data_IF_499975134310
#
_entry.id   IF_499975134310
#
_cell.length_a   1.000
_cell.length_b   1.000
_cell.length_c   1.000
_cell.angle_alpha   90.00
_cell.angle_beta   90.00
_cell.angle_gamma   90.00
#
_symmetry.space_group_name_H-M   'P 1'
#
loop_
_entity.id
_entity.type
_entity.pdbx_description
1 polymer ?
#
# COMPACT_ATOMS: atom_id res chain seq x y z
N UNK A 1 16.24 -12.20 31.81
CA UNK A 1 16.82 -11.61 30.81
C UNK A 1 16.62 -12.60 29.45
N UNK A 2 16.09 -12.90 28.56
CA UNK A 2 15.98 -13.72 27.84
C UNK A 2 16.54 -13.00 26.29
N UNK A 3 18.13 -14.18 25.94
CA UNK A 3 18.36 -14.27 24.93
C UNK A 3 18.37 -13.96 23.62
N UNK A 4 18.69 -13.20 22.65
CA UNK A 4 19.28 -13.78 21.53
C UNK A 4 18.17 -12.87 20.41
N UNK A 5 18.23 -11.38 20.12
CA UNK A 5 17.88 -10.71 18.73
C UNK A 5 18.97 -11.02 17.98
N UNK A 6 18.78 -12.55 17.27
CA UNK A 6 19.86 -12.57 15.95
C UNK A 6 19.39 -12.31 15.08
N UNK A 7 20.31 -11.00 14.58
CA UNK A 7 20.05 -10.19 13.27
C UNK A 7 19.99 -11.51 12.43
N UNK A 8 18.64 -11.48 11.86
CA UNK A 8 18.27 -12.76 10.56
C UNK A 8 19.22 -12.01 9.38
N UNK A 9 20.69 -12.72 9.09
CA UNK A 9 21.31 -11.97 8.04
C UNK A 9 20.46 -12.22 6.33
N UNK A 10 20.17 -11.18 6.22
CA UNK A 10 19.47 -10.47 4.77
C UNK A 10 20.69 -10.76 3.97
N UNK A 11 20.48 -11.73 3.09
CA UNK A 11 20.71 -11.97 1.53
C UNK A 11 20.84 -10.88 0.33
N UNK A 12 22.01 -10.92 -0.04
CA UNK A 12 21.96 -9.50 -1.60
C UNK A 12 21.75 -10.34 -2.60
N UNK A 13 20.98 -9.49 -3.40
CA UNK A 13 20.71 -9.77 -5.01
C UNK A 13 20.71 -9.03 -5.65
N UNK A 14 21.63 -8.87 -6.82
CA UNK A 14 21.56 -8.35 -8.21
C UNK A 14 22.19 -8.92 -9.64
N UNK A 15 21.20 -7.95 -10.84
CA UNK A 15 20.65 -7.18 -10.90
C UNK A 15 19.34 -7.69 -10.49
N UNK A 16 18.70 -8.74 -10.40
CA UNK A 16 17.19 -9.41 -10.22
C UNK A 16 17.07 -10.75 -9.40
N UNK A 17 16.12 -10.51 -8.78
CA UNK A 17 15.56 -11.55 -7.90
C UNK A 17 13.94 -12.00 -7.76
N UNK A 18 13.61 -12.89 -7.09
CA UNK A 18 12.16 -12.76 -6.46
C UNK A 18 11.84 -12.03 -4.91
N UNK A 19 10.73 -11.37 -5.11
CA UNK A 19 10.35 -11.13 -3.96
C UNK A 19 9.81 -11.94 -2.99
N UNK A 20 9.69 -13.32 -3.41
CA UNK A 20 9.22 -14.34 -2.60
C UNK A 20 10.49 -14.91 -1.30
N UNK A 21 11.54 -14.75 -1.57
CA UNK A 21 12.64 -14.95 -0.73
C UNK A 21 12.65 -14.22 0.48
N UNK A 22 12.56 -14.89 1.81
CA UNK A 22 12.26 -14.53 3.17
C UNK A 22 14.13 -13.54 3.26
N UNK A 23 13.77 -12.51 4.16
CA UNK A 23 15.29 -11.70 4.15
C UNK A 23 16.24 -11.60 3.28
N UNK A 24 15.53 -10.84 2.10
CA UNK A 24 16.14 -10.73 1.34
C UNK A 24 16.91 -8.93 0.17
N UNK A 25 17.26 -8.85 0.06
CA UNK A 25 17.84 -7.33 -0.40
C UNK A 25 18.39 -7.85 -1.77
N UNK A 26 17.13 -6.75 -2.98
CA UNK A 26 17.36 -6.98 -4.11
C UNK A 26 17.68 -5.80 -4.77
N UNK A 27 18.92 -5.04 -5.49
CA UNK A 27 18.96 -3.98 -6.09
C UNK A 27 18.87 -4.25 -7.58
N UNK A 28 18.10 -3.56 -8.59
CA UNK A 28 17.67 -3.72 -9.98
C UNK A 28 15.85 -4.02 -9.64
N UNK A 29 15.74 -5.35 -10.19
CA UNK A 29 14.33 -6.00 -10.41
C UNK A 29 13.86 -7.14 -9.68
N UNK A 30 12.71 -6.50 -8.84
CA UNK A 30 12.44 -7.40 -8.40
C UNK A 30 11.12 -8.12 -9.01
N UNK A 31 10.65 -9.78 -9.44
CA UNK A 31 9.62 -10.15 -9.83
C UNK A 31 8.84 -11.49 -8.87
N UNK A 32 7.83 -11.98 -9.27
CA UNK A 32 7.06 -13.07 -8.67
C UNK A 32 5.57 -13.17 -8.76
N UNK A 33 4.66 -14.24 -8.77
CA UNK A 33 3.42 -14.01 -8.40
C UNK A 33 2.55 -14.46 -7.17
N UNK A 34 1.50 -13.88 -6.58
CA UNK A 34 0.59 -13.88 -5.60
C UNK A 34 1.65 -13.60 -4.51
N UNK A 35 1.74 -12.24 -4.21
CA UNK A 35 2.20 -11.71 -2.78
C UNK A 35 1.31 -12.15 -1.74
N UNK A 36 1.66 -12.80 -0.88
CA UNK A 36 1.10 -13.57 0.34
C UNK A 36 0.61 -12.15 1.14
N UNK A 37 -0.28 -11.99 1.58
CA UNK A 37 -0.57 -11.16 3.02
C UNK A 37 0.01 -11.79 4.43
N UNK A 38 -0.20 -13.04 4.30
CA UNK A 38 0.83 -13.49 5.49
C UNK A 38 2.07 -13.75 6.01
N UNK A 39 2.62 -13.78 4.94
CA UNK A 39 3.98 -14.07 5.00
C UNK A 39 4.73 -12.77 5.33
N UNK A 40 5.52 -12.67 6.46
CA UNK A 40 6.59 -11.91 6.98
C UNK A 40 7.79 -12.18 6.92
N UNK A 41 7.75 -11.75 5.12
CA UNK A 41 8.92 -12.25 4.50
C UNK A 41 10.15 -11.09 4.67
N UNK A 42 9.84 -9.38 4.73
CA UNK A 42 11.47 -8.47 4.90
C UNK A 42 11.89 -8.81 3.88
N UNK A 43 11.91 -8.89 2.42
CA UNK A 43 11.94 -8.79 1.20
C UNK A 43 12.30 -6.76 1.09
N UNK A 44 13.47 -6.43 0.55
CA UNK A 44 13.66 -4.86 0.41
C UNK A 44 14.02 -5.03 -1.22
N UNK A 45 12.86 -4.47 -1.90
CA UNK A 45 13.26 -4.03 -3.35
C UNK A 45 14.02 -2.38 -3.28
N UNK A 46 14.83 -2.18 -4.18
CA UNK A 46 15.69 -0.93 -4.87
C UNK A 46 15.77 -0.74 -6.40
N UNK A 47 14.47 0.14 -7.14
CA UNK A 47 14.45 -0.43 -7.95
C UNK A 47 13.22 -0.49 -8.39
N UNK A 48 12.89 -1.39 -9.45
CA UNK A 48 11.56 -2.24 -9.83
C UNK A 48 10.69 -3.30 -9.63
N UNK A 49 9.64 -3.35 -9.20
CA UNK A 49 8.80 -4.64 -8.34
C UNK A 49 8.45 -4.71 -9.44
N UNK A 50 7.87 -6.04 -10.45
CA UNK A 50 6.76 -6.47 -10.78
C UNK A 50 6.06 -7.16 -10.68
N UNK A 51 4.88 -7.51 -10.58
CA UNK A 51 4.11 -8.93 -10.46
C UNK A 51 3.02 -9.11 -11.65
N UNK A 52 2.96 -9.74 -12.36
CA UNK A 52 2.41 -10.47 -13.31
C UNK A 52 2.28 -11.40 -13.52
N UNK A 53 0.35 -12.33 -13.38
CA UNK A 53 -0.60 -11.19 -13.01
C UNK A 53 -0.46 -11.25 -11.49
N UNK A 54 -1.03 -9.81 -11.17
CA UNK A 54 -1.52 -9.64 -9.85
C UNK A 54 -2.73 -10.23 -9.23
N UNK A 55 -2.60 -9.89 -8.15
CA UNK A 55 -3.56 -10.07 -7.25
C UNK A 55 -5.15 -9.21 -7.21
N UNK A 56 -4.83 -8.49 -7.36
CA UNK A 56 -5.63 -7.01 -7.88
C UNK A 56 -6.74 -7.44 -8.13
N UNK A 57 -7.72 -7.90 -9.35
CA UNK A 57 -8.02 -8.46 -9.94
C UNK A 57 -9.21 -9.18 -9.05
N UNK A 58 -8.42 -10.07 -8.12
CA UNK A 58 -9.49 -10.82 -7.00
C UNK A 58 -9.87 -9.65 -6.37
N UNK A 59 -8.86 -8.97 -5.80
CA UNK A 59 -9.28 -7.79 -4.28
C UNK A 59 -10.13 -7.22 -4.57
N UNK A 60 -10.32 -7.03 -6.02
CA UNK A 60 -11.80 -6.19 -6.09
C UNK A 60 -13.49 -6.28 -5.73
N UNK A 61 -13.51 -7.55 -5.54
CA UNK A 61 -14.07 -8.90 -5.55
C UNK A 61 -14.35 -8.84 -3.55
N UNK A 62 -13.47 -8.15 -3.04
CA UNK A 62 -13.83 -8.29 -1.28
C UNK A 62 -14.53 -7.67 -0.99
N UNK A 63 -15.54 -8.30 0.03
CA UNK A 63 -16.70 -7.94 0.31
C UNK A 63 -16.77 -6.75 1.34
N UNK A 64 -15.94 -6.76 2.22
CA UNK A 64 -15.66 -5.75 3.37
C UNK A 64 -14.24 -5.19 2.78
N UNK A 65 -14.09 -3.86 3.84
CA UNK A 65 -12.89 -3.22 3.43
C UNK A 65 -12.03 -3.67 3.77
N UNK A 66 -11.18 -3.85 3.55
CA UNK A 66 -9.78 -4.23 3.38
C UNK A 66 -8.57 -3.27 4.52
N UNK A 67 -9.30 -2.06 4.81
CA UNK A 67 -9.06 -0.92 5.64
C UNK A 67 -9.77 -0.75 6.87
N UNK A 68 -8.45 -0.94 7.95
CA UNK A 68 -8.87 -0.40 9.50
C UNK A 68 -10.12 0.35 9.96
N UNK A 69 -11.20 -0.31 10.19
CA UNK A 69 -12.49 0.72 10.46
C UNK A 69 -12.31 1.78 11.89
N UNK A 70 -11.60 1.28 13.03
CA UNK A 70 -11.13 1.63 14.64
C UNK A 70 -9.80 1.85 14.77
N UNK A 71 -9.39 3.01 15.67
CA UNK A 71 -7.79 2.92 15.97
C UNK A 71 -7.71 1.68 16.61
N UNK A 72 -8.46 1.18 16.95
CA UNK A 72 -7.98 -0.55 17.95
C UNK A 72 -6.99 -1.60 16.57
N UNK A 73 -7.98 -1.49 15.42
CA UNK A 73 -7.64 -2.25 14.50
C UNK A 73 -6.85 -1.70 13.95
N UNK A 74 -6.28 -0.49 13.59
CA UNK A 74 -5.40 0.43 13.12
C UNK A 74 -4.25 0.11 14.02
N UNK A 75 -3.95 0.16 14.61
CA UNK A 75 -3.34 -0.03 15.96
C UNK A 75 -2.35 -1.62 15.87
N UNK A 76 -3.32 -2.54 15.80
CA UNK A 76 -3.18 -3.72 15.49
C UNK A 76 -2.90 -4.26 13.88
N UNK A 77 -3.09 -3.70 12.88
CA UNK A 77 -2.26 -3.62 11.81
C UNK A 77 -0.85 -2.92 11.89
N UNK A 78 -0.44 -2.38 12.80
CA UNK A 78 0.91 -1.98 12.78
C UNK A 78 2.05 -2.74 13.68
N UNK A 79 1.31 -3.13 14.14
CA UNK A 79 1.86 -4.53 14.90
C UNK A 79 2.45 -5.45 13.73
N UNK A 80 1.94 -5.85 12.59
CA UNK A 80 2.22 -6.71 12.00
C UNK A 80 3.43 -6.53 11.31
N UNK A 81 4.00 -7.56 11.01
CA UNK A 81 5.86 -7.14 10.29
C UNK A 81 5.62 -6.85 8.92
N UNK A 82 5.65 -5.94 8.13
CA UNK A 82 6.17 -5.68 7.23
C UNK A 82 6.60 -6.57 6.11
N UNK A 83 5.82 -7.23 5.28
CA UNK A 83 6.09 -8.34 4.58
C UNK A 83 7.53 -8.05 3.29
N UNK A 84 6.99 -6.83 2.64
CA UNK A 84 7.79 -6.50 1.51
C UNK A 84 8.19 -5.04 1.37
N UNK A 85 9.12 -4.23 1.48
CA UNK A 85 9.49 -2.93 1.18
C UNK A 85 10.28 -2.29 -0.07
N UNK A 86 9.42 -1.98 -0.59
CA UNK A 86 10.02 -1.38 -2.33
C UNK A 86 10.21 0.55 -2.37
N UNK A 87 11.76 0.85 -2.86
CA UNK A 87 12.24 1.82 -2.78
C UNK A 87 12.12 2.05 -4.69
N UNK A 88 11.52 2.75 -4.93
CA UNK A 88 11.24 2.80 -6.75
C UNK A 88 10.31 2.18 -6.99
N UNK A 89 9.80 1.78 -8.47
CA UNK A 89 8.59 1.90 -8.90
C UNK A 89 8.27 0.66 -8.82
N UNK A 90 6.70 0.21 -8.21
CA UNK A 90 5.69 -1.25 -8.24
C UNK A 90 4.84 -0.73 -9.53
N UNK A 91 4.91 -1.75 -10.22
CA UNK A 91 4.12 -1.82 -10.74
C UNK A 91 3.46 -3.34 -11.34
N UNK A 92 2.32 -3.86 -11.26
CA UNK A 92 1.55 -4.64 -11.11
C UNK A 92 0.42 -4.64 -12.01
N UNK A 93 0.02 -5.46 -13.04
CA UNK A 93 -0.49 -6.00 -14.12
C UNK A 93 -1.90 -5.20 -13.98
N UNK A 94 -2.99 -6.48 -12.93
CA UNK A 94 -3.81 -6.61 -12.27
C UNK A 94 -3.74 -5.65 -10.67
N UNK A 95 -2.98 -5.47 -10.24
CA UNK A 95 -2.88 -4.68 -8.93
C UNK A 95 -1.81 -5.23 -7.58
N UNK A 96 -1.74 -4.81 -6.59
CA UNK A 96 -1.30 -5.62 -5.93
C UNK A 96 -1.84 -6.02 -4.40
N UNK A 97 -2.01 -7.20 -3.96
CA UNK A 97 -2.61 -7.19 -2.13
C UNK A 97 -1.10 -7.75 -1.41
N UNK A 98 -1.01 -6.49 -0.39
CA UNK A 98 0.13 -7.36 0.21
C UNK A 98 0.41 -5.83 1.55
N UNK A 99 0.81 -6.64 2.57
CA UNK A 99 1.03 -6.00 3.71
C UNK A 99 2.51 -5.06 3.53
N UNK A 100 2.66 -4.43 2.47
CA UNK A 100 4.30 -4.06 1.49
C UNK A 100 4.21 -2.28 1.74
N UNK A 101 5.05 -1.93 2.11
CA UNK A 101 5.50 -0.75 2.13
C UNK A 101 5.75 -0.03 0.50
N UNK A 102 5.39 0.72 0.03
CA UNK A 102 6.04 1.43 -1.23
C UNK A 102 6.78 3.15 -0.86
N UNK A 103 7.54 3.14 -1.18
CA UNK A 103 8.41 4.53 -1.34
C UNK A 103 8.95 4.75 -2.33
N UNK A 104 8.34 5.65 -3.14
CA UNK A 104 8.22 6.01 -4.56
C UNK A 104 6.85 5.85 -5.66
N UNK A 105 6.26 5.34 -6.44
CA UNK A 105 5.32 5.34 -7.29
C UNK A 105 5.10 3.68 -7.76
N UNK A 106 3.69 3.61 -7.36
CA UNK A 106 3.02 1.99 -7.32
C UNK A 106 1.90 2.46 -8.67
N UNK A 107 1.62 1.53 -9.25
CA UNK A 107 0.87 1.44 -10.78
C UNK A 107 0.19 0.12 -10.60
N UNK A 108 -1.29 0.14 -10.71
CA UNK A 108 -1.83 -1.25 -11.15
C UNK A 108 -3.28 -0.65 -11.30
N UNK A 109 -3.69 -1.82 -12.52
CA UNK A 109 -4.97 -1.41 -13.26
C UNK A 109 -6.33 -1.49 -12.50
N UNK A 110 -6.52 -2.97 -12.22
CA UNK A 110 -7.70 -3.09 -11.08
C UNK A 110 -7.61 -2.46 -10.08
N UNK A 111 -6.82 -3.22 -9.20
CA UNK A 111 -7.54 -2.88 -7.62
C UNK A 111 -5.69 -3.21 -6.98
N UNK A 112 -5.45 -2.17 -6.02
CA UNK A 112 -4.31 -1.95 -5.01
C UNK A 112 -4.46 -2.11 -3.43
N UNK A 113 -4.13 -3.15 -2.63
CA UNK A 113 -4.57 -3.15 -1.34
C UNK A 113 -2.79 -2.87 -0.66
N UNK A 114 -3.10 -1.66 -0.15
CA UNK A 114 -1.29 -1.28 0.64
C UNK A 114 -1.40 -1.20 2.18
N UNK A 115 0.13 -1.74 2.73
CA UNK A 115 -0.21 -1.12 4.05
C UNK A 115 0.62 0.10 4.28
N UNK A 116 1.61 0.45 3.61
CA UNK A 116 1.93 1.87 3.28
C UNK A 116 2.01 2.42 2.47
N UNK A 117 2.12 3.50 1.45
CA UNK A 117 2.53 4.49 0.48
C UNK A 117 3.00 5.36 0.95
N UNK A 118 4.17 6.03 0.66
CA UNK A 118 4.78 7.03 1.14
C UNK A 118 5.61 7.37 -0.87
N UNK A 119 4.67 8.22 -1.39
CA UNK A 119 5.06 8.80 -2.64
C UNK A 119 3.43 8.47 -3.62
N UNK A 120 3.59 8.31 -5.01
CA UNK A 120 2.18 8.60 -5.96
C UNK A 120 1.72 7.01 -5.93
N UNK A 121 0.15 6.77 -6.13
CA UNK A 121 -0.50 5.85 -6.58
C UNK A 121 -1.13 5.70 -7.57
N UNK A 122 -1.39 5.16 -8.65
CA UNK A 122 -2.67 4.91 -9.53
C UNK A 122 -3.10 3.27 -9.51
N UNK A 123 -4.45 3.45 -9.69
CA UNK A 123 -5.39 2.35 -9.74
C UNK A 123 -6.53 2.77 -9.70
N UNK A 124 -7.34 1.35 -10.73
CA UNK A 124 -8.81 2.03 -10.26
C UNK A 124 -9.17 1.70 -9.33
N UNK A 125 -9.04 1.08 -8.18
CA UNK A 125 -9.74 0.67 -6.80
C UNK A 125 -7.78 1.02 -6.28
N UNK A 126 -8.05 1.68 -5.49
CA UNK A 126 -7.18 1.86 -4.50
C UNK A 126 -7.10 2.44 -2.86
N UNK A 127 -6.77 1.02 -2.25
CA UNK A 127 -7.22 0.68 -0.63
C UNK A 127 -5.16 0.86 -0.09
N UNK A 128 -5.32 1.52 1.24
CA UNK A 128 -4.22 1.65 1.76
C UNK A 128 -4.44 1.96 2.99
N UNK A 129 -3.47 1.12 4.40
CA UNK A 129 -3.77 1.73 5.39
C UNK A 129 -3.19 3.42 5.89
N UNK A 130 -1.87 3.38 5.46
CA UNK A 130 -1.60 4.71 5.56
C UNK A 130 -0.93 5.25 3.90
N UNK A 131 -1.55 6.39 3.80
CA UNK A 131 -0.80 7.12 2.30
C UNK A 131 -0.39 8.79 2.59
N UNK A 132 1.01 8.66 2.23
CA UNK A 132 1.77 9.91 2.52
C UNK A 132 2.20 10.28 1.06
N UNK A 133 1.30 11.26 0.22
CA UNK A 133 1.57 11.69 -1.00
C UNK A 133 0.17 11.93 -2.15
N UNK A 134 0.26 10.87 -3.25
CA UNK A 134 -0.57 11.16 -4.14
C UNK A 134 -1.39 10.03 -4.36
N UNK A 135 -2.85 10.06 -4.24
CA UNK A 135 -3.39 8.88 -4.62
C UNK A 135 -3.85 8.82 -5.95
N UNK A 136 -4.13 8.29 -6.24
CA UNK A 136 -5.13 8.77 -7.78
C UNK A 136 -6.07 7.27 -8.57
N UNK A 137 -7.12 7.28 -8.35
CA UNK A 137 -8.31 6.10 -8.79
C UNK A 137 -9.36 6.27 -8.68
N UNK A 138 -9.87 5.53 -9.38
CA UNK A 138 -11.77 6.09 -9.56
C UNK A 138 -12.19 5.92 -7.95
N UNK A 139 -11.67 4.95 -7.05
CA UNK A 139 -11.99 4.67 -5.85
C UNK A 139 -10.75 4.43 -4.92
N UNK A 140 -10.62 5.58 -4.17
CA UNK A 140 -9.60 5.69 -3.14
C UNK A 140 -10.54 6.18 -1.85
N UNK A 141 -9.80 4.67 -0.90
CA UNK A 141 -9.79 4.28 0.41
C UNK A 141 -8.67 4.51 1.16
N UNK A 142 -8.49 5.22 2.30
CA UNK A 142 -7.05 5.32 3.41
C UNK A 142 -8.08 4.85 4.43
N UNK A 143 -6.92 4.44 5.24
CA UNK A 143 -6.89 4.82 7.08
C UNK A 143 -6.48 5.89 7.24
N UNK A 144 -5.38 6.65 7.25
CA UNK A 144 -4.57 7.50 6.97
C UNK A 144 -3.97 7.99 6.10
N UNK A 145 -4.40 9.47 5.52
CA UNK A 145 -4.49 10.12 4.51
C UNK A 145 -3.74 11.17 4.78
N UNK A 146 -2.63 11.37 4.68
CA UNK A 146 -1.55 12.99 4.33
C UNK A 146 -1.40 13.25 3.42
N UNK A 147 -2.00 14.09 2.56
CA UNK A 147 -1.84 14.12 1.24
C UNK A 147 -2.60 15.06 0.25
N UNK A 148 -3.15 14.09 -0.88
CA UNK A 148 -4.15 14.27 -1.50
C UNK A 148 -4.59 13.20 -2.69
N UNK A 149 -5.79 13.21 -2.66
CA UNK A 149 -6.78 11.94 -3.16
C UNK A 149 -7.82 12.59 -4.37
N UNK A 150 -7.48 11.94 -5.42
CA UNK A 150 -8.26 12.84 -6.43
C UNK A 150 -8.57 10.99 -7.47
N UNK A 151 -10.07 11.12 -7.46
CA UNK A 151 -10.72 10.13 -7.67
C UNK A 151 -12.15 10.36 -7.95
N UNK A 152 -13.13 9.44 -8.45
CA UNK A 152 -14.88 9.52 -8.20
C UNK A 152 -15.05 9.58 -6.60
N UNK A 153 -14.92 8.78 -6.08
CA UNK A 153 -14.76 8.85 -4.53
C UNK A 153 -13.61 8.56 -4.01
N UNK A 154 -13.64 9.35 -3.12
CA UNK A 154 -12.35 9.56 -1.79
C UNK A 154 -13.08 9.25 -0.78
N UNK A 155 -12.62 8.29 0.03
CA UNK A 155 -13.07 8.05 1.76
C UNK A 155 -11.43 7.76 2.27
N UNK A 156 -11.61 8.75 3.81
CA UNK A 156 -10.35 8.48 4.39
C UNK A 156 -10.85 8.65 6.13
N UNK A 157 -10.42 7.96 7.14
CA UNK A 157 -10.69 7.80 8.22
C UNK A 157 -9.72 8.35 9.34
N UNK A 158 -8.57 9.38 8.70
CA UNK A 158 -7.83 10.38 9.20
C UNK A 158 -7.32 10.73 7.84
N UNK A 159 -7.53 12.14 7.45
CA UNK A 159 -7.38 13.20 6.76
C UNK A 159 -6.76 14.57 7.35
N UNK A 160 -5.24 14.46 6.55
CA UNK A 160 -4.68 15.14 7.02
C UNK A 160 -4.30 16.05 5.35
N UNK A 161 -5.07 16.79 4.33
CA UNK A 161 -5.26 17.04 3.40
C UNK A 161 -6.13 17.19 2.50
N UNK A 162 -6.25 17.10 1.14
CA UNK A 162 -7.21 17.37 0.24
C UNK A 162 -7.87 16.37 -0.79
N UNK A 163 -9.29 15.65 -0.95
CA UNK A 163 -9.52 14.91 -1.33
C UNK A 163 -10.56 16.14 -2.40
N UNK A 164 -10.42 15.24 -3.75
CA UNK A 164 -11.03 15.72 -5.24
C UNK A 164 -11.87 15.00 -6.08
N UNK A 165 -12.93 14.97 -6.20
CA UNK A 165 -13.52 13.75 -6.81
C UNK A 165 -15.30 13.88 -6.94
N UNK A 166 -16.30 13.07 -7.32
CA UNK A 166 -17.53 13.49 -7.38
C UNK A 166 -18.13 13.29 -5.66
N UNK A 167 -17.85 12.29 -4.68
CA UNK A 167 -18.24 12.17 -3.35
C UNK A 167 -16.74 12.04 -2.69
N UNK A 168 -16.51 12.78 -1.79
CA UNK A 168 -15.19 12.84 -0.90
C UNK A 168 -15.55 13.03 0.85
N UNK A 169 -15.48 11.56 1.50
CA UNK A 169 -15.50 11.54 3.09
C UNK A 169 -13.92 11.52 3.69
N UNK A 170 -14.48 12.30 4.99
CA UNK A 170 -13.54 12.54 5.59
C UNK A 170 -14.15 12.44 7.09
N UNK A 171 -13.45 12.13 8.58
CA UNK A 171 -13.59 11.78 10.11
C UNK A 171 -14.93 12.70 9.73
N UNK A 172 -14.73 14.08 9.53
CA UNK A 172 -15.33 15.13 10.11
C UNK A 172 -16.78 15.13 8.75
N UNK A 173 -16.40 15.38 7.81
CA UNK A 173 -17.65 15.72 6.62
C UNK A 173 -17.27 14.93 5.30
N UNK A 174 -18.78 14.80 4.98
CA UNK A 174 -19.11 14.27 3.21
C UNK A 174 -19.15 15.16 2.57
N UNK A 175 -17.99 15.82 1.41
CA UNK A 175 -18.54 16.55 0.63
C UNK A 175 -18.26 16.18 -0.91
N UNK A 176 -19.08 16.88 -1.98
CA UNK A 176 -18.82 16.82 -3.49
C UNK A 176 -18.02 17.62 -3.76
N UNK A 177 -16.87 17.15 -5.06
CA UNK A 177 -16.57 17.80 -5.72
C UNK A 177 -14.74 17.62 -5.07
N UNK A 178 -14.99 18.39 -4.09
CA UNK A 178 -13.47 19.11 -2.78
C UNK A 178 -14.43 18.91 -1.80
N UNK A 179 -13.27 18.04 -0.74
CA UNK A 179 -13.07 17.87 1.01
C UNK A 179 -11.69 18.28 1.52
N UNK A 180 -11.50 18.28 2.58
CA UNK A 180 -10.25 18.84 2.80
C UNK A 180 -10.30 18.97 4.79
N UNK A 181 -9.50 18.94 4.87
CA UNK A 181 -8.97 18.49 6.38
C UNK A 181 -7.77 18.70 7.09
N UNK A 182 -6.88 19.71 7.82
CA UNK A 182 -5.96 19.72 8.11
C UNK A 182 -5.89 20.40 9.96
N UNK A 183 -6.94 19.66 10.04
CA UNK A 183 -6.53 19.65 12.12
C UNK A 183 -5.74 18.68 12.32
N UNK A 184 -5.02 19.19 13.54
CA UNK A 184 -4.09 18.01 13.83
C UNK A 184 -5.18 16.96 15.04
#
# INVERSE_FOLDING_TARGET
>A
MSNDAAAQRKKFYFPAWTFHKKNAVILGVSGGLWPSMDSARRTTTIGLRAEVPGVGLLAAFVPSSPVSETDSAFQEFKKHVVSEKVYGLNVSLTGTACNCTVNGITVGTVAQLMGRVNGVSFSAISFAEVHNGIQLGIFNQTYKMNGFQIGFMNNSKKTRGIQIGLWNRNEKRSLPIINWNFSN
#
